data_IF_425201929210
#
_entry.id   IF_425201929210
#
_cell.length_a   1.000
_cell.length_b   1.000
_cell.length_c   1.000
_cell.angle_alpha   90.00
_cell.angle_beta   90.00
_cell.angle_gamma   90.00
#
_symmetry.space_group_name_H-M   'P 1'
#
loop_
_entity.id
_entity.type
_entity.pdbx_description
1 polymer ?
#
# COMPACT_ATOMS: atom_id res chain seq x y z
N UNK A 1 17.95 11.14 16.03
CA UNK A 1 17.13 10.81 17.11
C UNK A 1 15.57 10.41 17.36
N UNK A 2 14.70 9.66 16.66
CA UNK A 2 13.64 9.53 17.06
C UNK A 2 13.69 8.86 18.02
N UNK A 3 12.75 9.36 19.40
CA UNK A 3 12.27 8.77 20.15
C UNK A 3 10.92 8.29 20.15
N UNK A 4 10.50 6.99 20.33
CA UNK A 4 9.43 6.01 20.45
C UNK A 4 7.96 6.68 19.74
N UNK A 5 8.04 7.04 18.73
CA UNK A 5 7.25 6.92 17.57
C UNK A 5 7.41 5.98 16.37
N UNK A 6 6.05 5.45 16.22
CA UNK A 6 5.93 4.63 15.21
C UNK A 6 6.43 5.27 13.91
N UNK A 7 7.28 3.98 13.20
CA UNK A 7 7.20 4.73 11.92
C UNK A 7 6.04 5.10 11.22
N UNK A 8 6.32 6.29 10.69
CA UNK A 8 4.87 6.57 10.27
C UNK A 8 3.92 5.40 8.96
N UNK A 9 2.63 5.18 10.04
CA UNK A 9 1.90 4.76 9.38
C UNK A 9 0.89 5.40 8.07
N UNK A 10 1.25 4.92 7.17
CA UNK A 10 0.31 5.74 6.05
C UNK A 10 0.83 4.62 4.69
N UNK A 11 0.53 4.84 3.58
CA UNK A 11 0.70 4.33 2.52
C UNK A 11 2.05 4.95 2.28
N UNK A 12 3.18 3.67 2.65
CA UNK A 12 4.56 4.56 2.31
C UNK A 12 5.13 4.06 0.82
N UNK A 13 4.04 3.66 0.14
CA UNK A 13 3.83 2.81 -1.13
C UNK A 13 2.26 3.83 -1.73
N UNK A 14 2.54 5.27 -2.50
CA UNK A 14 1.66 6.23 -2.69
C UNK A 14 0.64 5.30 -3.83
N UNK A 15 -0.84 5.38 -3.62
CA UNK A 15 -1.90 5.56 -4.99
C UNK A 15 -1.75 6.86 -5.25
N UNK A 16 -1.65 7.69 -6.63
CA UNK A 16 -1.59 8.77 -7.63
C UNK A 16 -2.58 8.49 -8.65
N UNK A 17 -3.46 8.87 -8.66
CA UNK A 17 -4.82 9.08 -9.62
C UNK A 17 -4.83 10.28 -10.61
N UNK A 18 -4.37 10.70 -11.88
CA UNK A 18 -4.08 11.70 -12.87
C UNK A 18 -5.65 10.95 -13.77
N UNK A 19 -6.78 12.05 -13.56
CA UNK A 19 -7.37 12.18 -14.79
C UNK A 19 -7.22 13.44 -15.58
N UNK A 20 -6.16 13.09 -16.88
CA UNK A 20 -5.48 13.42 -18.04
C UNK A 20 -6.84 14.63 -18.20
N UNK A 21 -5.95 16.18 -18.35
CA UNK A 21 -6.61 17.03 -18.41
C UNK A 21 -6.60 17.51 -20.00
N UNK A 22 -7.70 16.62 -20.72
CA UNK A 22 -7.64 16.63 -21.65
C UNK A 22 -8.01 15.33 -22.90
N UNK A 23 -7.26 14.86 -22.74
CA UNK A 23 -7.84 13.19 -23.30
C UNK A 23 -8.57 12.45 -22.59
N UNK A 24 -8.85 12.03 -21.59
CA UNK A 24 -10.02 11.35 -21.15
C UNK A 24 -9.53 10.36 -20.41
N UNK A 25 -8.03 10.13 -20.68
CA UNK A 25 -7.39 8.46 -20.08
C UNK A 25 -7.24 8.85 -18.84
N UNK A 26 -7.72 7.71 -18.34
CA UNK A 26 -8.27 7.62 -16.58
C UNK A 26 -6.66 6.50 -16.49
N UNK A 27 -5.10 7.18 -15.86
CA UNK A 27 -4.16 6.96 -15.26
C UNK A 27 -3.84 6.59 -14.07
N UNK A 28 -3.44 5.44 -13.10
CA UNK A 28 -3.10 4.93 -11.87
C UNK A 28 -1.51 4.52 -12.26
N UNK A 29 -0.80 5.09 -11.20
CA UNK A 29 0.23 4.93 -10.48
C UNK A 29 0.17 4.30 -9.14
N UNK A 30 1.28 3.21 -9.09
CA UNK A 30 1.92 3.02 -8.12
C UNK A 30 3.04 3.59 -7.70
N UNK A 31 3.55 4.37 -6.68
CA UNK A 31 4.63 5.23 -6.48
C UNK A 31 5.39 4.47 -5.37
N UNK A 32 6.53 3.95 -5.43
CA UNK A 32 7.66 2.92 -4.53
C UNK A 32 8.74 4.51 -4.67
N UNK A 33 8.29 4.90 -3.02
CA UNK A 33 9.69 6.07 -2.92
C UNK A 33 10.37 5.60 -2.36
N UNK A 34 10.91 3.93 -1.97
CA UNK A 34 12.32 3.50 -2.35
C UNK A 34 13.05 3.91 -3.42
N UNK A 35 12.75 3.39 -4.03
CA UNK A 35 12.88 3.32 -5.46
C UNK A 35 12.61 4.68 -6.30
N UNK A 36 12.21 5.64 -5.90
CA UNK A 36 11.68 6.88 -6.46
C UNK A 36 10.91 6.62 -8.27
N UNK A 37 10.30 5.72 -8.36
CA UNK A 37 9.89 5.38 -9.53
C UNK A 37 8.50 4.84 -9.30
N UNK A 38 7.52 5.20 -10.50
CA UNK A 38 6.04 4.87 -10.69
C UNK A 38 5.14 3.91 -11.48
N UNK A 39 5.26 3.19 -11.38
CA UNK A 39 4.34 1.81 -12.28
C UNK A 39 2.94 2.23 -12.62
N UNK A 40 2.76 2.61 -13.80
CA UNK A 40 1.63 2.52 -14.82
C UNK A 40 0.73 1.05 -14.57
N UNK A 41 -0.17 0.73 -13.77
CA UNK A 41 -1.40 -0.16 -13.60
C UNK A 41 -2.86 0.00 -14.19
N UNK A 42 -3.22 1.46 -15.21
CA UNK A 42 -4.51 2.06 -15.28
C UNK A 42 -4.74 0.81 -16.44
N UNK A 43 -4.17 -0.35 -17.03
CA UNK A 43 -4.46 -1.37 -17.48
C UNK A 43 -4.83 -2.62 -17.47
N UNK A 44 -4.35 -2.67 -15.80
CA UNK A 44 -4.14 -3.89 -15.30
C UNK A 44 -5.81 -4.25 -14.31
N UNK A 45 -6.58 -5.19 -14.77
CA UNK A 45 -7.92 -5.53 -14.05
C UNK A 45 -7.77 -5.77 -12.55
N UNK A 46 -6.18 -6.08 -12.51
CA UNK A 46 -5.82 -7.39 -10.75
C UNK A 46 -4.51 -6.49 -10.45
N UNK A 47 -4.04 -6.43 -9.43
CA UNK A 47 -2.72 -5.67 -9.07
C UNK A 47 -1.18 -6.84 -9.70
N UNK A 48 -0.36 -6.32 -11.12
CA UNK A 48 0.60 -7.08 -11.23
C UNK A 48 1.59 -7.05 -10.96
N UNK A 49 2.34 -8.13 -11.00
CA UNK A 49 3.68 -9.07 -10.40
C UNK A 49 4.33 -8.08 -10.35
N UNK A 50 4.76 -7.07 -11.41
CA UNK A 50 5.67 -6.05 -11.36
C UNK A 50 5.54 -4.93 -10.45
N UNK A 51 4.11 -5.11 -9.92
CA UNK A 51 3.99 -3.85 -8.99
C UNK A 51 3.91 -4.41 -7.63
N UNK A 52 3.53 -5.81 -7.65
CA UNK A 52 3.69 -6.45 -5.91
C UNK A 52 5.13 -5.87 -5.51
N UNK A 53 4.51 -5.29 -4.01
CA UNK A 53 5.46 -5.35 -3.15
C UNK A 53 6.15 -6.62 -2.39
N UNK A 54 7.36 -6.92 -2.94
CA UNK A 54 8.03 -8.21 -2.39
C UNK A 54 8.17 -8.14 -1.09
N UNK A 55 8.89 -6.98 -0.71
CA UNK A 55 9.22 -6.93 1.23
C UNK A 55 9.41 -5.56 1.59
N UNK A 56 9.79 -5.10 2.85
CA UNK A 56 9.14 -4.42 3.22
C UNK A 56 9.92 -4.08 4.45
N UNK A 57 11.00 -3.18 5.24
CA UNK A 57 11.91 -3.75 6.08
C UNK A 57 11.04 -2.90 7.21
N UNK A 58 10.35 -1.85 6.91
CA UNK A 58 9.51 -0.85 8.15
C UNK A 58 8.22 -1.53 8.35
N UNK A 59 7.40 -2.17 7.48
CA UNK A 59 6.69 -3.24 7.82
C UNK A 59 6.66 -4.11 8.71
N UNK A 60 8.21 -5.06 8.33
CA UNK A 60 8.49 -5.90 9.05
C UNK A 60 8.55 -5.60 10.63
N UNK A 61 9.10 -4.39 10.65
CA UNK A 61 10.03 -4.14 12.08
C UNK A 61 8.72 -3.92 12.53
N UNK A 62 7.55 -2.36 12.22
CA UNK A 62 6.35 -2.58 12.53
C UNK A 62 6.01 -3.64 13.64
N UNK A 63 5.14 -4.98 12.46
CA UNK A 63 4.96 -5.88 12.60
C UNK A 63 5.77 -6.83 14.30
N UNK A 64 7.22 -7.06 13.85
CA UNK A 64 7.75 -7.20 15.27
C UNK A 64 7.61 -6.89 16.46
N UNK A 65 7.29 -5.13 16.74
CA UNK A 65 7.17 -4.84 17.42
C UNK A 65 6.16 -4.26 18.14
N UNK A 66 4.69 -4.83 17.16
CA UNK A 66 3.31 -4.99 17.57
C UNK A 66 3.87 -6.60 18.10
N UNK A 67 3.63 -7.67 17.87
CA UNK A 67 4.28 -8.80 18.08
C UNK A 67 4.43 -8.91 20.03
N UNK A 68 6.01 -8.29 19.96
CA UNK A 68 6.82 -8.48 21.23
C UNK A 68 5.81 -7.60 22.08
N UNK A 69 5.14 -7.05 22.00
CA UNK A 69 3.81 -5.96 22.45
C UNK A 69 2.98 -7.16 23.29
N UNK A 70 2.59 -7.61 22.22
CA UNK A 70 1.48 -9.07 22.79
C UNK A 70 0.36 -8.42 22.05
N UNK A 71 -0.05 -7.36 21.64
CA UNK A 71 -1.40 -6.85 20.75
C UNK A 71 -1.47 -8.19 19.56
N UNK A 72 -0.62 -8.24 18.58
CA UNK A 72 -0.89 -9.43 17.83
C UNK A 72 -0.20 -10.74 18.20
N UNK A 73 -1.06 -11.94 18.35
CA UNK A 73 -0.77 -13.16 19.34
C UNK A 73 -0.43 -13.88 17.98
N UNK A 74 0.31 -15.10 18.53
CA UNK A 74 0.50 -16.29 18.23
C UNK A 74 0.90 -15.81 15.85
N UNK A 75 1.71 -14.52 15.93
CA UNK A 75 2.18 -14.68 14.85
C UNK A 75 4.08 -15.05 14.52
N UNK A 76 4.39 -15.39 13.67
CA UNK A 76 5.31 -15.57 13.57
C UNK A 76 6.21 -15.70 12.47
N UNK A 77 7.77 -14.42 12.34
CA UNK A 77 7.89 -14.63 11.12
C UNK A 77 8.14 -15.82 10.26
N UNK A 78 8.13 -16.26 8.93
CA UNK A 78 8.25 -17.70 8.23
C UNK A 78 8.27 -17.08 6.80
N UNK A 79 9.53 -17.87 6.77
CA UNK A 79 10.17 -17.54 4.91
C UNK A 79 8.94 -17.97 4.05
N UNK A 80 8.24 -18.65 4.37
CA UNK A 80 6.85 -19.51 3.56
C UNK A 80 6.29 -18.20 3.51
N UNK A 81 6.17 -17.34 4.06
CA UNK A 81 5.26 -16.09 4.66
C UNK A 81 3.67 -17.29 5.17
N UNK A 82 2.67 -16.27 4.92
CA UNK A 82 1.56 -16.65 5.30
C UNK A 82 0.53 -16.98 3.70
N UNK A 83 0.64 -18.37 3.20
CA UNK A 83 0.19 -18.74 1.54
C UNK A 83 -1.29 -18.46 1.88
N UNK A 84 -1.86 -18.65 3.32
CA UNK A 84 -3.58 -18.11 3.18
C UNK A 84 -3.91 -17.39 4.13
N UNK A 85 -3.49 -16.18 4.24
CA UNK A 85 -3.53 -14.88 4.95
C UNK A 85 -4.31 -14.06 3.60
N UNK A 86 -5.13 -13.63 3.39
CA UNK A 86 -5.81 -12.54 2.63
C UNK A 86 -6.06 -11.38 3.77
N UNK A 87 -5.38 -10.15 3.41
CA UNK A 87 -5.86 -9.33 3.98
C UNK A 87 -6.42 -8.47 2.47
N UNK A 88 -8.28 -8.31 3.44
CA UNK A 88 -9.44 -8.11 2.59
C UNK A 88 -8.89 -6.36 2.88
N UNK A 89 -8.97 -5.12 2.15
CA UNK A 89 -9.00 -4.12 2.06
C UNK A 89 -10.34 -4.01 1.44
N UNK A 90 -10.86 -3.69 2.27
CA UNK A 90 -12.69 -3.30 1.81
C UNK A 90 -12.58 -1.56 1.36
N UNK A 91 -11.56 -1.53 0.42
CA UNK A 91 -11.18 -0.29 -0.14
C UNK A 91 -12.52 -0.73 -1.46
N UNK A 92 -13.16 0.18 -1.34
CA UNK A 92 -13.80 0.81 -2.84
C UNK A 92 -13.39 2.12 -3.28
N UNK A 93 -12.70 2.13 -4.50
CA UNK A 93 -12.28 3.95 -4.96
C UNK A 93 -13.56 4.34 -5.70
N UNK A 94 -14.28 4.86 -5.51
CA UNK A 94 -15.54 5.77 -6.64
C UNK A 94 -15.15 6.83 -6.58
N UNK A 95 -15.19 6.98 -8.29
CA UNK A 95 -15.14 8.39 -8.47
C UNK A 95 -16.11 9.45 -8.47
N UNK A 96 -16.19 10.50 -7.36
CA UNK A 96 -17.16 11.42 -6.77
C UNK A 96 -16.76 12.37 -7.73
N UNK A 97 -18.17 12.97 -8.00
CA UNK A 97 -18.28 14.53 -8.32
C UNK A 97 -17.66 15.16 -6.97
N UNK A 98 -16.96 16.14 -7.36
CA UNK A 98 -16.31 17.30 -6.20
C UNK A 98 -17.05 18.10 -6.06
N UNK A 99 -18.26 18.37 -6.85
CA UNK A 99 -19.15 19.68 -6.98
C UNK A 99 -20.36 19.43 -5.96
N UNK A 100 -20.69 17.58 -5.21
CA UNK A 100 -21.85 17.35 -4.67
C UNK A 100 -20.91 17.27 -3.31
N UNK A 101 -19.59 17.72 -2.51
CA UNK A 101 -18.98 17.89 -1.26
C UNK A 101 -19.49 18.45 -0.71
N UNK A 102 -20.33 19.73 -1.44
CA UNK A 102 -20.70 20.89 0.00
C UNK A 102 -21.82 20.20 0.68
#
# INVERSE_FOLDING_TARGET
MEKNGYKSYGLRNGLEWDSGTGSGDEVIYLVDFDLDKQYDVSKYKKLPDFAKLKSDETIDANINEIVEKGILKDVKKDSKGSPKASIIYNLKVKKGDYTKWR
#
